data_IF_240979197876
#
_entry.id   IF_240979197876
#
_cell.length_a   1.000
_cell.length_b   1.000
_cell.length_c   1.000
_cell.angle_alpha   90.00
_cell.angle_beta   90.00
_cell.angle_gamma   90.00
#
_symmetry.space_group_name_H-M   'P 1'
#
loop_
_entity.id
_entity.type
_entity.pdbx_description
1 polymer ?
#
# COMPACT_ATOMS: atom_id res chain seq x y z
N UNK A 1 -20.94 -6.93 -18.69
CA UNK A 1 -20.21 -6.53 -17.71
C UNK A 1 -19.37 -5.44 -18.05
N UNK A 2 -19.97 -4.04 -16.68
CA UNK A 2 -20.32 -2.84 -16.94
C UNK A 2 -18.54 -2.65 -16.79
N UNK A 3 -18.13 -1.88 -18.01
CA UNK A 3 -16.78 -1.18 -18.38
C UNK A 3 -17.48 0.11 -17.29
N UNK A 4 -16.66 -0.08 -15.88
CA UNK A 4 -16.66 1.06 -15.19
C UNK A 4 -15.29 1.23 -15.55
N UNK A 5 -14.92 2.59 -16.92
CA UNK A 5 -14.24 3.55 -16.26
C UNK A 5 -14.73 4.46 -15.17
N UNK A 6 -13.40 4.08 -14.30
CA UNK A 6 -13.08 4.50 -12.93
C UNK A 6 -13.26 6.12 -14.17
N UNK A 7 -14.09 7.09 -14.04
CA UNK A 7 -13.42 8.24 -14.25
C UNK A 7 -12.13 8.85 -13.58
N UNK A 8 -11.06 9.00 -14.56
CA UNK A 8 -9.55 9.03 -14.17
C UNK A 8 -10.33 10.32 -13.06
N UNK A 9 -9.49 10.20 -12.33
CA UNK A 9 -9.66 11.29 -10.74
C UNK A 9 -8.40 12.32 -11.52
N UNK A 10 -8.43 13.70 -11.16
CA UNK A 10 -7.13 14.34 -11.39
C UNK A 10 -5.89 14.09 -11.15
N UNK A 11 -4.59 13.70 -11.55
CA UNK A 11 -3.58 13.02 -10.84
C UNK A 11 -3.29 13.52 -9.65
N UNK A 12 -3.14 13.27 -8.46
CA UNK A 12 -3.00 13.99 -7.46
C UNK A 12 -1.47 15.14 -7.05
N UNK A 13 -1.16 15.11 -8.21
CA UNK A 13 0.07 15.92 -8.62
C UNK A 13 -0.42 17.43 -9.12
N UNK A 14 -1.54 17.21 -9.69
CA UNK A 14 -2.44 18.49 -10.52
C UNK A 14 -3.25 18.90 -9.72
N UNK A 15 -4.10 18.19 -8.47
CA UNK A 15 -4.90 18.75 -7.88
C UNK A 15 -4.42 19.85 -7.29
N UNK A 16 -5.50 21.38 -7.53
CA UNK A 16 -5.14 22.73 -7.03
C UNK A 16 -4.27 23.15 -5.53
N UNK A 17 -5.60 22.54 -4.44
CA UNK A 17 -4.67 22.61 -2.93
C UNK A 17 -3.82 21.93 -3.17
N UNK A 18 -3.31 20.71 -3.28
CA UNK A 18 -2.03 19.95 -3.41
C UNK A 18 -0.89 20.86 -3.92
N UNK A 19 -0.66 21.27 -5.20
CA UNK A 19 -0.13 22.16 -5.68
C UNK A 19 0.13 23.70 -5.04
N UNK A 20 -1.25 24.09 -4.23
CA UNK A 20 -0.90 25.76 -3.33
C UNK A 20 -0.46 25.06 -2.59
N UNK A 21 -0.32 24.10 -1.64
CA UNK A 21 0.18 24.13 -0.19
C UNK A 21 1.35 23.76 -0.47
N UNK A 22 2.02 22.65 -1.37
CA UNK A 22 3.31 22.50 -1.48
C UNK A 22 4.57 24.02 -2.25
N UNK A 23 3.56 24.95 -2.78
CA UNK A 23 4.28 26.05 -3.27
C UNK A 23 4.10 27.31 -1.70
N UNK A 24 3.13 27.49 -1.06
CA UNK A 24 2.84 27.99 0.29
C UNK A 24 4.39 27.40 1.49
N UNK A 25 4.34 26.36 1.45
CA UNK A 25 5.32 25.46 2.64
C UNK A 25 6.93 25.86 1.91
N UNK A 26 6.93 25.94 0.62
CA UNK A 26 7.98 26.17 -0.42
C UNK A 26 8.42 27.37 -0.40
N UNK A 27 7.88 28.46 0.27
CA UNK A 27 7.99 29.95 0.36
C UNK A 27 8.23 30.28 1.97
N UNK A 28 7.73 29.45 2.77
CA UNK A 28 7.99 29.60 3.95
C UNK A 28 8.84 28.56 4.65
N UNK A 29 9.88 27.21 3.76
CA UNK A 29 10.95 26.56 4.32
C UNK A 29 10.25 25.46 5.02
N UNK A 30 8.93 25.03 5.15
CA UNK A 30 8.52 24.47 6.32
C UNK A 30 9.00 22.91 6.20
N UNK A 31 9.85 22.34 7.07
CA UNK A 31 10.12 21.74 7.74
C UNK A 31 9.80 19.91 6.83
N UNK A 32 8.30 20.20 6.75
CA UNK A 32 7.77 18.70 6.09
C UNK A 32 7.34 19.11 4.81
N UNK A 33 7.66 19.44 3.63
CA UNK A 33 7.59 19.78 2.59
C UNK A 33 7.78 18.88 1.91
N UNK A 34 8.70 18.35 2.21
CA UNK A 34 10.26 17.37 1.17
C UNK A 34 8.88 15.84 1.42
N UNK A 35 8.75 15.44 2.68
CA UNK A 35 8.10 14.45 3.18
C UNK A 35 6.68 14.69 2.12
N UNK A 36 5.37 15.45 2.47
CA UNK A 36 4.83 15.83 1.87
C UNK A 36 4.26 15.60 0.15
N UNK A 37 5.28 15.89 -0.42
CA UNK A 37 5.57 15.91 -1.59
C UNK A 37 6.15 14.49 -2.36
N UNK A 38 6.67 13.88 -1.61
CA UNK A 38 7.37 12.48 -2.16
C UNK A 38 6.18 11.39 -1.55
N UNK A 39 5.40 11.55 -0.39
CA UNK A 39 3.89 11.19 -0.26
C UNK A 39 3.26 11.04 -1.44
N UNK A 40 2.49 12.23 -1.96
CA UNK A 40 2.04 12.60 -2.77
C UNK A 40 2.13 11.65 -4.39
N UNK A 41 3.68 11.71 -4.52
CA UNK A 41 4.52 11.03 -5.34
C UNK A 41 4.22 9.50 -5.64
N UNK A 42 4.11 8.98 -4.30
CA UNK A 42 4.08 7.80 -3.95
C UNK A 42 2.66 7.18 -4.43
N UNK A 43 2.22 7.56 -3.84
CA UNK A 43 0.43 7.35 -4.41
C UNK A 43 -0.55 7.89 -5.13
N UNK A 44 0.51 8.58 -6.18
CA UNK A 44 0.78 8.68 -7.99
C UNK A 44 0.83 7.36 -8.90
N UNK A 45 2.51 7.27 -7.61
CA UNK A 45 3.05 5.61 -8.50
C UNK A 45 1.94 4.57 -8.16
N UNK A 46 1.57 4.15 -6.56
CA UNK A 46 0.32 3.48 -6.27
C UNK A 46 -0.65 3.40 -7.66
N UNK A 47 -1.15 4.69 -8.56
CA UNK A 47 -2.34 4.26 -9.56
C UNK A 47 -1.72 4.22 -10.66
N UNK A 48 -0.59 4.38 -10.81
CA UNK A 48 0.55 3.27 -12.02
C UNK A 48 0.28 2.08 -11.83
N UNK A 49 0.79 1.56 -10.87
CA UNK A 49 0.73 0.15 -10.62
C UNK A 49 -0.47 -0.45 -10.66
N UNK A 50 -1.21 -0.05 -10.09
CA UNK A 50 -2.78 -0.48 -10.29
C UNK A 50 -3.31 -0.64 -11.11
N UNK A 51 -2.99 0.35 -12.82
CA UNK A 51 -3.15 0.32 -13.78
C UNK A 51 -2.69 -1.10 -14.61
N UNK A 52 -1.22 -1.39 -14.26
CA UNK A 52 -0.34 -2.72 -14.75
C UNK A 52 -0.78 -3.73 -14.16
N UNK A 53 -1.60 -4.19 -12.66
CA UNK A 53 -2.17 -4.84 -12.40
C UNK A 53 -3.77 -5.10 -13.29
N UNK A 54 -4.02 -4.34 -13.49
CA UNK A 54 -5.23 -4.76 -14.74
C UNK A 54 -5.19 -5.10 -15.87
N UNK A 55 -3.95 -4.70 -16.51
CA UNK A 55 -3.51 -5.09 -17.56
C UNK A 55 -3.07 -6.39 -17.36
N UNK A 56 -2.16 -7.44 -16.72
CA UNK A 56 -2.24 -8.20 -16.02
C UNK A 56 -3.37 -9.40 -15.75
N UNK A 57 -4.14 -8.73 -14.78
CA UNK A 57 -5.28 -9.60 -15.01
C UNK A 57 -6.24 -9.54 -16.50
N UNK A 58 -5.78 -9.12 -17.51
CA UNK A 58 -6.37 -9.00 -19.15
C UNK A 58 -5.58 -10.17 -19.73
N UNK A 59 -4.20 -10.41 -19.29
CA UNK A 59 -3.34 -11.19 -19.53
C UNK A 59 -3.61 -12.66 -19.06
N UNK A 60 -4.00 -12.77 -17.72
CA UNK A 60 -4.32 -13.83 -17.19
C UNK A 60 -5.55 -14.35 -17.55
N UNK A 61 -6.29 -13.89 -17.99
CA UNK A 61 -8.09 -13.99 -18.57
C UNK A 61 -7.64 -14.45 -19.52
N UNK A 62 -7.22 -14.19 -20.57
CA UNK A 62 -6.27 -14.61 -21.95
C UNK A 62 -6.16 -15.86 -22.20
N UNK A 63 -5.12 -15.58 -21.01
CA UNK A 63 -4.12 -17.44 -20.96
C UNK A 63 -4.67 -18.10 -19.99
N UNK A 64 -5.89 -18.11 -19.31
CA UNK A 64 -6.41 -18.95 -19.36
C UNK A 64 -7.82 -19.84 -20.27
N UNK A 65 -8.33 -18.87 -20.73
CA UNK A 65 -9.25 -18.91 -21.76
C UNK A 65 -8.72 -19.58 -22.57
N UNK A 66 -7.61 -19.57 -23.66
CA UNK A 66 -6.47 -20.51 -24.37
C UNK A 66 -6.74 -22.22 -23.75
N UNK A 67 -6.52 -22.18 -22.96
CA UNK A 67 -5.80 -23.06 -21.89
C UNK A 67 -7.55 -24.46 -21.85
N UNK A 68 -7.33 -25.70 -22.08
CA UNK A 68 -7.84 -26.63 -21.85
C UNK A 68 -8.65 -26.87 -20.38
N UNK A 69 -9.86 -27.30 -21.02
CA UNK A 69 -11.02 -27.35 -19.69
C UNK A 69 -10.01 -28.04 -18.83
N UNK A 70 -9.76 -28.07 -16.92
CA UNK A 70 -9.16 -28.81 -16.13
C UNK A 70 -9.47 -28.50 -15.29
N UNK A 71 -9.46 -29.32 -13.78
CA UNK A 71 -9.43 -28.65 -12.55
C UNK A 71 -8.87 -27.34 -12.13
N UNK A 72 -7.52 -27.23 -12.60
CA UNK A 72 -6.57 -26.46 -12.84
C UNK A 72 -6.99 -25.56 -13.04
N UNK A 73 -7.80 -25.29 -14.19
CA UNK A 73 -8.22 -24.05 -14.74
C UNK A 73 -9.27 -23.32 -14.14
N UNK A 74 -9.72 -24.64 -13.68
CA UNK A 74 -11.07 -23.47 -12.95
C UNK A 74 -10.84 -23.43 -11.58
N UNK A 75 -9.52 -23.97 -11.05
CA UNK A 75 -8.70 -23.57 -9.59
C UNK A 75 -8.21 -21.83 -9.92
N UNK A 76 -7.76 -21.55 -11.27
CA UNK A 76 -7.04 -20.34 -10.96
C UNK A 76 -8.07 -19.35 -11.85
N UNK A 77 -8.92 -19.68 -12.91
CA UNK A 77 -9.99 -19.27 -12.47
C UNK A 77 -10.67 -18.27 -11.46
N UNK A 78 -10.72 -18.99 -10.26
CA UNK A 78 -11.64 -18.67 -8.77
C UNK A 78 -10.28 -17.69 -8.19
N UNK A 79 -9.18 -17.81 -8.90
CA UNK A 79 -8.28 -17.17 -8.28
C UNK A 79 -8.28 -16.12 -9.03
N UNK A 80 -7.81 -15.62 -10.26
CA UNK A 80 -8.33 -14.75 -10.88
C UNK A 80 -9.28 -13.71 -10.61
N UNK A 81 -10.93 -14.27 -10.38
CA UNK A 81 -12.13 -13.80 -9.98
C UNK A 81 -11.76 -13.11 -8.98
N UNK A 82 -10.49 -13.36 -8.22
CA UNK A 82 -10.34 -13.18 -6.29
C UNK A 82 -9.70 -11.78 -6.50
N UNK A 83 -8.51 -11.93 -7.17
CA UNK A 83 -7.47 -11.11 -7.47
C UNK A 83 -8.32 -10.18 -8.25
N UNK A 84 -9.11 -9.86 -9.04
CA UNK A 84 -9.99 -8.87 -9.61
C UNK A 84 -10.89 -8.11 -8.86
N UNK A 85 -11.71 -8.65 -7.77
CA UNK A 85 -12.42 -8.42 -6.68
C UNK A 85 -11.88 -7.39 -5.72
N UNK A 86 -10.48 -7.64 -5.49
CA UNK A 86 -9.48 -7.49 -4.69
C UNK A 86 -8.93 -5.86 -5.07
N UNK A 87 -8.36 -5.74 -6.41
CA UNK A 87 -8.17 -4.95 -7.03
C UNK A 87 -9.18 -4.06 -7.43
N UNK A 88 -10.43 -4.36 -7.36
CA UNK A 88 -11.47 -3.26 -7.62
C UNK A 88 -11.46 -2.34 -5.85
N UNK A 89 -11.18 -3.05 -5.01
CA UNK A 89 -11.49 -2.85 -3.64
C UNK A 89 -9.99 -2.27 -3.56
N UNK A 90 -9.34 -2.13 -4.12
CA UNK A 90 -7.56 -1.32 -3.91
C UNK A 90 -8.30 -0.05 -4.89
N UNK A 91 -8.58 0.66 -5.96
CA UNK A 91 -8.89 1.18 -6.66
C UNK A 91 -9.79 1.79 -5.92
N UNK A 92 -11.38 1.81 -5.37
CA UNK A 92 -12.09 2.42 -3.99
C UNK A 92 -11.23 2.95 -3.33
N UNK A 93 -10.12 2.07 -2.45
CA UNK A 93 -9.37 2.58 -1.02
C UNK A 93 -8.23 4.20 -1.79
N UNK A 94 -7.57 3.91 -3.13
CA UNK A 94 -7.08 4.63 -3.20
C UNK A 94 -7.72 6.12 -3.74
N UNK A 95 -8.67 6.00 -4.61
CA UNK A 95 -10.26 7.10 -4.61
C UNK A 95 -10.14 7.73 -3.32
N UNK A 96 -10.72 6.98 -2.44
CA UNK A 96 -10.38 7.62 -0.75
C UNK A 96 -9.51 8.00 -0.34
N UNK A 97 -8.29 7.78 -0.92
CA UNK A 97 -7.13 8.32 0.19
C UNK A 97 -6.72 9.55 -0.66
N UNK A 98 -6.77 9.78 -2.19
CA UNK A 98 -6.50 10.84 -2.73
C UNK A 98 -7.49 11.65 -2.40
N UNK A 99 -8.62 11.22 -2.36
CA UNK A 99 -9.33 12.48 -1.55
C UNK A 99 -9.65 13.05 0.23
N UNK A 100 -8.94 12.27 0.65
CA UNK A 100 -8.62 12.59 2.01
C UNK A 100 -7.38 13.64 2.15
N UNK A 101 -6.22 13.23 1.07
CA UNK A 101 -5.17 14.00 0.82
C UNK A 101 -5.73 15.44 0.34
N UNK A 102 -6.54 15.81 -0.36
CA UNK A 102 -6.94 16.88 -1.12
C UNK A 102 -7.46 18.01 0.20
N UNK A 103 -8.41 16.59 0.50
CA UNK A 103 -9.43 17.80 2.02
C UNK A 103 -8.68 17.70 2.67
N UNK A 104 -7.29 17.38 3.20
CA UNK A 104 -6.53 17.66 4.36
C UNK A 104 -5.60 18.92 3.86
N UNK A 105 -5.20 18.56 2.66
CA UNK A 105 -4.58 20.28 2.43
C UNK A 105 -5.54 21.31 2.18
N UNK A 106 -6.47 21.44 1.67
CA UNK A 106 -7.60 22.30 1.88
C UNK A 106 -7.65 23.11 3.29
N UNK A 107 -7.68 22.42 4.01
CA UNK A 107 -7.87 22.79 5.35
C UNK A 107 -6.67 23.15 6.55
N UNK A 108 -5.48 22.68 5.90
CA UNK A 108 -4.34 23.14 5.74
C UNK A 108 -4.02 24.26 5.35
N UNK A 109 -4.13 24.94 4.20
CA UNK A 109 -4.51 25.96 3.48
C UNK A 109 -5.40 26.74 4.37
N UNK A 110 -6.66 26.63 4.78
CA UNK A 110 -7.31 27.56 5.30
C UNK A 110 -6.83 27.87 6.75
N UNK A 111 -5.88 26.74 7.55
CA UNK A 111 -5.36 27.02 8.71
C UNK A 111 -4.27 28.06 8.71
N UNK A 112 -3.07 27.81 7.47
CA UNK A 112 -2.12 28.81 7.74
C UNK A 112 -2.94 29.99 7.09
N UNK A 113 -3.89 30.51 6.36
CA UNK A 113 -4.66 31.70 6.26
C UNK A 113 -5.16 32.69 7.67
N UNK A 114 -6.24 31.70 8.38
CA UNK A 114 -6.32 32.04 9.91
C UNK A 114 -5.05 32.19 10.44
N UNK A 115 -3.92 31.33 10.54
CA UNK A 115 -3.23 31.45 12.18
C UNK A 115 -1.74 31.34 11.92
N UNK A 116 -1.49 31.45 10.03
CA UNK A 116 -0.18 31.70 9.66
C UNK A 116 1.10 30.72 9.67
N UNK A 117 2.34 31.15 9.33
CA UNK A 117 3.00 29.67 8.87
C UNK A 117 2.90 28.20 9.94
N UNK A 118 2.31 28.62 10.60
CA UNK A 118 2.63 27.41 12.21
C UNK A 118 2.04 26.64 12.32
N UNK A 119 0.85 26.63 11.34
CA UNK A 119 -0.09 25.89 10.88
C UNK A 119 0.47 25.03 10.14
N UNK A 120 1.24 25.31 9.22
CA UNK A 120 1.92 24.45 8.11
C UNK A 120 2.66 23.25 9.07
N UNK A 121 2.99 23.37 10.42
CA UNK A 121 4.00 22.41 10.69
C UNK A 121 2.85 20.74 11.29
N UNK A 122 1.52 21.28 11.29
CA UNK A 122 0.23 20.69 11.99
C UNK A 122 -0.23 19.91 10.10
N UNK A 123 0.45 19.99 9.00
CA UNK A 123 -0.28 19.18 7.88
C UNK A 123 -0.39 18.22 8.13
N UNK A 124 0.00 17.32 8.99
CA UNK A 124 0.32 15.76 9.13
C UNK A 124 -1.36 15.52 9.71
N UNK A 125 -1.64 16.48 10.52
CA UNK A 125 -2.56 16.60 11.69
C UNK A 125 -3.85 16.42 10.55
N UNK A 126 -4.51 17.32 9.35
CA UNK A 126 -5.56 17.76 8.43
C UNK A 126 -5.80 16.33 7.59
N UNK A 127 -4.42 16.04 7.27
CA UNK A 127 -4.30 14.31 6.31
C UNK A 127 -5.27 13.52 6.61
N UNK A 128 -5.31 13.11 8.07
CA UNK A 128 -5.87 11.69 8.66
C UNK A 128 -5.81 10.66 7.52
N UNK A 129 -4.38 10.30 6.86
CA UNK A 129 -4.67 9.01 5.95
C UNK A 129 -4.29 8.02 6.37
N UNK A 130 -3.72 7.56 7.54
CA UNK A 130 -2.99 6.70 8.26
C UNK A 130 -4.18 5.33 8.11
N UNK A 131 -5.10 5.46 8.58
CA UNK A 131 -6.40 4.45 8.58
C UNK A 131 -5.85 3.90 7.33
N UNK A 132 -6.23 4.55 6.01
CA UNK A 132 -6.68 4.29 4.43
C UNK A 132 -5.18 3.90 4.14
N UNK A 133 -4.10 4.04 4.20
CA UNK A 133 -2.98 3.57 4.16
C UNK A 133 -2.82 2.02 4.24
N UNK A 134 -2.93 2.21 5.93
CA UNK A 134 -3.47 0.14 6.33
C UNK A 134 -4.01 -0.68 5.90
N UNK A 135 -5.39 0.54 5.21
CA UNK A 135 -6.42 -0.18 4.59
C UNK A 135 -5.97 -0.85 3.07
N UNK A 136 -5.09 -0.14 2.68
CA UNK A 136 -4.73 -0.59 1.51
C UNK A 136 -3.35 -1.58 1.33
N UNK A 137 -2.50 -1.78 2.44
CA UNK A 137 -1.45 -2.32 3.19
C UNK A 137 -2.31 -4.08 3.17
N UNK A 138 -3.46 -4.13 3.52
CA UNK A 138 -4.04 -5.21 4.21
C UNK A 138 -4.46 -6.09 3.12
N UNK A 139 -5.12 -4.89 2.04
CA UNK A 139 -5.62 -5.52 0.65
C UNK A 139 -4.46 -6.13 -0.34
N UNK A 140 -3.65 -5.14 -0.34
CA UNK A 140 -2.62 -5.64 -0.69
C UNK A 140 -1.69 -7.34 -0.42
N UNK A 141 -1.91 -7.11 0.64
CA UNK A 141 -1.60 -8.78 0.95
C UNK A 141 -2.61 -9.87 1.17
N UNK A 142 -3.26 -9.77 0.67
CA UNK A 142 -4.51 -10.60 0.37
C UNK A 142 -4.26 -10.68 -0.98
N UNK A 143 -4.16 -9.88 -1.60
CA UNK A 143 -3.38 -9.97 -3.31
C UNK A 143 -2.79 -10.95 -3.57
N UNK A 144 -1.53 -10.72 -3.05
CA UNK A 144 0.00 -11.53 -3.39
C UNK A 144 -0.43 -12.92 -2.51
N UNK A 145 -1.68 -13.28 -1.54
CA UNK A 145 -1.76 -14.56 -0.98
C UNK A 145 -2.41 -14.97 -2.38
N UNK A 146 -3.58 -14.65 -2.87
CA UNK A 146 -3.39 -15.12 -4.47
C UNK A 146 -2.76 -15.65 -5.18
N UNK A 147 -1.83 -14.67 -5.70
CA UNK A 147 -0.78 -15.20 -6.75
C UNK A 147 -0.19 -16.14 -6.09
N UNK A 148 0.54 -15.98 -4.98
CA UNK A 148 1.32 -17.26 -4.34
C UNK A 148 0.34 -18.74 -4.38
N UNK A 149 -1.06 -18.63 -3.67
CA UNK A 149 -2.03 -19.75 -4.01
C UNK A 149 -1.64 -20.35 -6.13
N UNK A 150 -2.20 -19.31 -7.15
CA UNK A 150 -1.83 -19.43 -8.20
C UNK A 150 -0.82 -20.33 -8.53
N UNK A 151 0.25 -19.69 -8.43
CA UNK A 151 1.82 -20.24 -8.60
C UNK A 151 1.86 -21.79 -8.09
N UNK A 152 1.50 -21.54 -6.64
CA UNK A 152 1.86 -23.21 -5.99
C UNK A 152 0.51 -24.29 -6.56
N UNK A 153 -0.41 -23.84 -7.43
CA UNK A 153 -1.59 -24.67 -8.34
C UNK A 153 -0.68 -25.34 -9.46
N UNK A 154 -0.27 -23.93 -9.92
CA UNK A 154 0.34 -24.23 -11.37
C UNK A 154 1.60 -25.15 -11.14
N UNK A 155 2.49 -25.18 -9.83
CA UNK A 155 3.95 -25.58 -9.95
C UNK A 155 3.35 -26.81 -9.10
N UNK A 156 2.26 -27.81 -8.39
CA UNK A 156 1.88 -28.53 -8.44
C UNK A 156 1.31 -29.61 -9.73
N UNK A 157 0.24 -29.02 -10.49
CA UNK A 157 0.12 -29.14 -11.34
C UNK A 157 1.07 -29.68 -12.42
N UNK A 158 2.00 -29.11 -12.48
CA UNK A 158 3.40 -29.42 -13.35
C UNK A 158 3.98 -30.63 -12.85
N UNK A 159 4.14 -30.66 -11.65
CA UNK A 159 4.84 -31.97 -11.29
C UNK A 159 4.33 -32.85 -11.54
N UNK A 160 3.19 -32.90 -11.07
CA UNK A 160 1.77 -34.04 -11.45
C UNK A 160 1.95 -34.76 -12.55
N UNK A 161 2.15 -33.73 -13.99
CA UNK A 161 2.35 -33.94 -15.55
C UNK A 161 3.16 -34.50 -15.61
N UNK A 162 4.37 -33.98 -14.95
CA UNK A 162 5.87 -34.44 -15.19
C UNK A 162 6.13 -35.98 -14.36
N UNK A 163 5.30 -35.93 -13.59
CA UNK A 163 5.36 -37.76 -12.97
C UNK A 163 4.68 -38.45 -13.81
N UNK A 164 3.64 -38.63 -13.86
CA UNK A 164 2.98 -38.94 -14.85
C UNK A 164 3.41 -39.62 -16.54
N UNK A 165 3.66 -38.57 -16.97
CA UNK A 165 4.44 -38.82 -18.23
C UNK A 165 5.95 -39.63 -17.90
N UNK A 166 6.29 -39.14 -17.04
CA UNK A 166 7.45 -40.14 -17.05
C UNK A 166 7.59 -41.14 -16.58
N UNK A 167 6.38 -41.28 -15.75
CA UNK A 167 6.04 -43.35 -15.68
C UNK A 167 5.22 -43.80 -16.76
N UNK A 168 4.12 -42.95 -17.75
CA UNK A 168 4.31 -43.93 -18.63
C UNK A 168 5.70 -43.69 -20.08
N UNK A 169 6.70 -42.86 -20.22
CA UNK A 169 7.68 -43.04 -20.53
C UNK A 169 8.85 -44.37 -19.83
N UNK A 170 8.40 -44.41 -18.92
CA UNK A 170 9.49 -45.92 -18.09
C UNK A 170 8.96 -46.95 -18.34
N UNK A 171 7.35 -47.11 -18.54
CA UNK A 171 6.72 -47.94 -18.76
C UNK A 171 6.97 -48.45 -20.53
N UNK A 172 6.87 -47.26 -21.64
CA UNK A 172 7.36 -48.14 -22.79
C UNK A 172 8.89 -48.36 -23.14
N UNK A 173 9.97 -47.63 -22.04
CA UNK A 173 11.45 -47.83 -22.09
C UNK A 173 11.30 -49.55 -21.37
N UNK A 174 10.68 -50.01 -20.35
CA UNK A 174 10.69 -50.88 -19.94
C UNK A 174 10.20 -52.22 -21.06
N UNK A 175 8.94 -51.67 -21.30
CA UNK A 175 9.03 -52.71 -22.86
C UNK A 175 9.86 -52.96 -23.79
N UNK A 176 10.98 -52.10 -23.92
CA UNK A 176 11.46 -51.95 -24.52
C UNK A 176 12.88 -52.92 -24.18
N UNK A 177 12.97 -53.17 -22.94
CA UNK A 177 13.98 -53.54 -21.95
C UNK A 177 15.49 -52.81 -21.62
N UNK A 178 14.74 -51.25 -21.44
CA UNK A 178 15.52 -49.91 -21.56
C UNK A 178 15.49 -49.34 -20.02
N UNK A 179 16.31 -49.37 -19.53
CA UNK A 179 16.66 -48.61 -17.51
C UNK A 179 15.27 -47.54 -17.80
N UNK A 180 14.77 -47.34 -16.76
CA UNK A 180 13.80 -46.09 -16.19
C UNK A 180 15.00 -44.98 -16.31
N UNK A 181 14.17 -43.98 -16.15
CA UNK A 181 14.61 -42.48 -15.80
C UNK A 181 14.27 -41.69 -14.50
N UNK A 182 15.22 -41.49 -13.87
CA UNK A 182 14.96 -40.60 -12.39
C UNK A 182 15.16 -39.38 -12.45
N UNK A 183 15.64 -38.57 -13.48
CA UNK A 183 15.67 -37.14 -13.12
C UNK A 183 14.47 -36.37 -13.45
N UNK A 184 14.05 -35.43 -12.18
CA UNK A 184 12.64 -34.48 -12.34
C UNK A 184 13.65 -33.60 -13.27
N UNK A 185 12.53 -33.40 -14.70
CA UNK A 185 12.64 -32.11 -15.32
C UNK A 185 12.18 -30.73 -14.44
N UNK A 186 12.69 -29.86 -14.93
CA UNK A 186 11.94 -28.68 -14.51
C UNK A 186 10.62 -27.89 -15.25
N UNK A 187 10.14 -27.08 -15.32
CA UNK A 187 8.42 -27.03 -15.32
C UNK A 187 8.33 -26.95 -17.02
N UNK A 188 6.90 -27.27 -17.23
CA UNK A 188 7.22 -27.09 -19.03
C UNK A 188 6.66 -25.86 -19.70
N UNK A 189 7.00 -25.72 -20.95
CA UNK A 189 5.91 -24.49 -21.52
C UNK A 189 5.16 -23.49 -21.07
N UNK A 190 3.88 -24.96 -20.86
CA UNK A 190 2.67 -24.17 -20.12
C UNK A 190 2.37 -23.87 -19.13
N UNK A 191 3.12 -24.31 -17.87
CA UNK A 191 3.38 -24.12 -16.76
C UNK A 191 3.85 -22.58 -16.73
N UNK A 192 5.29 -22.41 -17.11
CA UNK A 192 5.75 -21.38 -17.52
C UNK A 192 5.03 -20.08 -17.72
N UNK A 193 4.01 -20.12 -18.76
CA UNK A 193 3.37 -19.34 -20.21
C UNK A 193 2.24 -19.37 -18.33
N UNK A 194 1.59 -19.96 -17.95
CA UNK A 194 0.42 -19.60 -16.91
C UNK A 194 1.48 -19.14 -15.93
N UNK A 195 2.00 -19.51 -15.38
CA UNK A 195 2.51 -18.37 -13.99
C UNK A 195 3.39 -16.88 -14.28
N UNK A 196 3.67 -16.72 -15.63
CA UNK A 196 4.50 -15.46 -16.09
C UNK A 196 3.32 -14.33 -15.49
N UNK A 197 1.88 -14.04 -15.55
CA UNK A 197 1.06 -13.34 -15.77
C UNK A 197 1.16 -12.67 -13.23
N UNK A 198 0.96 -14.03 -13.17
CA UNK A 198 0.88 -14.29 -11.59
C UNK A 198 1.90 -13.79 -11.37
N UNK A 199 3.34 -14.56 -11.36
CA UNK A 199 4.45 -13.95 -11.23
C UNK A 199 5.15 -12.03 -11.21
N UNK A 200 3.91 -11.54 -12.26
CA UNK A 200 3.74 -10.34 -12.57
C UNK A 200 3.51 -9.19 -11.62
N UNK A 201 2.33 -10.02 -11.76
CA UNK A 201 1.16 -9.30 -10.86
C UNK A 201 1.67 -9.45 -9.07
N UNK A 202 2.04 -10.14 -8.95
CA UNK A 202 2.68 -10.31 -7.46
C UNK A 202 4.01 -9.71 -6.84
N UNK A 203 4.85 -9.32 -8.30
CA UNK A 203 6.09 -8.35 -8.39
C UNK A 203 5.19 -6.85 -8.23
N UNK A 204 4.22 -6.37 -8.65
CA UNK A 204 3.55 -5.22 -8.84
C UNK A 204 2.99 -5.20 -7.43
N UNK A 205 2.28 -6.15 -6.81
CA UNK A 205 1.96 -6.03 -5.92
C UNK A 205 2.72 -5.63 -4.09
N UNK A 206 4.00 -6.53 -4.42
CA UNK A 206 5.24 -6.01 -3.52
C UNK A 206 5.55 -4.78 -3.60
N UNK A 207 5.87 -4.50 -4.97
CA UNK A 207 5.74 -2.83 -5.07
C UNK A 207 4.68 -1.69 -4.59
N UNK A 208 3.72 -2.02 -5.10
CA UNK A 208 2.86 -1.35 -3.70
C UNK A 208 2.57 -1.30 -2.84
N UNK A 209 3.28 -2.38 -2.05
CA UNK A 209 3.09 -2.84 -0.56
C UNK A 209 4.50 -2.03 -0.02
N UNK A 210 5.60 -1.86 -0.65
CA UNK A 210 6.84 -0.97 -0.18
C UNK A 210 6.24 0.49 -0.28
N UNK A 211 5.70 0.92 -1.44
CA UNK A 211 5.07 2.07 -1.52
C UNK A 211 4.77 2.79 -0.22
N UNK A 212 3.61 1.83 -0.13
CA UNK A 212 2.84 2.50 0.98
C UNK A 212 3.04 2.57 2.21
N UNK A 213 4.00 1.39 2.21
CA UNK A 213 5.02 1.63 3.45
C UNK A 213 5.85 2.91 3.90
N UNK A 214 6.51 3.17 2.60
CA UNK A 214 7.00 4.69 1.79
C UNK A 214 6.11 5.58 2.45
N UNK A 215 5.23 5.64 2.06
CA UNK A 215 3.82 6.90 2.33
C UNK A 215 4.08 7.14 4.09
N UNK A 216 3.44 6.00 4.49
CA UNK A 216 3.56 5.54 6.08
C UNK A 216 4.66 6.18 6.92
N UNK A 217 5.92 6.15 6.08
CA UNK A 217 7.39 6.24 6.66
C UNK A 217 7.25 7.45 6.65
N UNK A 218 6.93 8.61 5.59
CA UNK A 218 7.23 9.73 5.53
C UNK A 218 5.81 10.60 6.18
N UNK A 219 4.74 9.89 6.18
CA UNK A 219 3.60 10.55 7.34
C UNK A 219 4.42 10.66 8.68
N UNK A 220 4.79 9.83 9.29
CA UNK A 220 5.52 9.62 10.39
C UNK A 220 6.05 11.06 10.56
N UNK A 221 7.60 10.89 9.53
CA UNK A 221 8.22 12.13 9.70
C UNK A 221 7.27 13.75 9.65
N UNK A 222 6.14 13.48 8.97
CA UNK A 222 5.37 14.71 8.94
C UNK A 222 5.00 15.36 10.20
N UNK A 223 4.43 14.07 10.57
CA UNK A 223 3.67 14.49 12.11
C UNK A 223 4.73 14.50 12.69
N UNK A 224 6.25 14.68 13.09
CA UNK A 224 7.35 14.10 14.02
C UNK A 224 7.79 16.14 14.01
N UNK A 225 7.78 16.39 12.42
CA UNK A 225 8.27 18.05 11.85
C UNK A 225 7.08 18.85 13.00
N UNK A 226 5.75 18.18 13.26
CA UNK A 226 4.93 19.07 14.08
C UNK A 226 5.25 19.41 15.65
N UNK A 227 5.95 18.32 16.03
CA UNK A 227 6.28 18.52 17.24
C UNK A 227 7.70 19.19 17.93
N UNK A 228 6.99 20.07 18.53
CA UNK A 228 8.33 20.67 19.48
C UNK A 228 9.81 19.66 19.75
N UNK A 229 10.69 20.07 19.86
CA UNK A 229 11.77 19.36 20.30
C UNK A 229 11.61 18.72 21.88
N UNK A 230 12.07 17.96 21.99
CA UNK A 230 12.22 17.03 23.45
C UNK A 230 12.87 18.23 24.47
N UNK A 231 13.32 19.05 24.25
CA UNK A 231 14.09 19.67 25.42
C UNK A 231 13.30 21.31 25.59
N UNK A 232 12.46 21.71 24.52
CA UNK A 232 11.73 22.63 24.41
C UNK A 232 10.29 22.39 25.23
N UNK A 233 10.19 21.03 25.18
CA UNK A 233 8.58 20.57 25.93
C UNK A 233 9.20 20.32 27.39
N UNK A 234 10.57 19.97 27.34
CA UNK A 234 11.19 19.88 29.18
C UNK A 234 11.33 20.95 29.86
N UNK A 235 11.75 22.36 28.73
CA UNK A 235 12.03 23.56 29.54
C UNK A 235 10.10 23.96 29.77
N UNK A 236 9.86 23.88 29.01
CA UNK A 236 7.79 24.29 29.35
C UNK A 236 7.40 23.36 30.20
N UNK A 237 7.87 22.27 30.48
CA UNK A 237 7.07 21.74 31.67
C UNK A 237 8.07 21.70 32.79
N UNK A 238 9.25 22.24 33.02
CA UNK A 238 9.80 22.95 34.38
C UNK A 238 9.60 24.64 34.72
N UNK A 239 8.42 25.63 33.20
CA UNK A 239 8.21 26.47 34.07
C UNK A 239 7.01 26.41 34.30
N UNK A 240 6.09 25.52 33.91
CA UNK A 240 5.18 24.88 34.61
C UNK A 240 4.90 24.87 35.86
N UNK A 241 6.18 23.71 36.18
CA UNK A 241 6.08 23.50 37.59
C UNK A 241 6.58 24.10 38.33
N UNK A 242 7.75 25.39 38.01
CA UNK A 242 8.04 26.20 39.02
C UNK A 242 7.15 27.14 39.35
N UNK A 243 6.03 27.50 37.94
CA UNK A 243 4.95 28.78 38.10
C UNK A 243 3.62 27.53 39.38
N UNK A 244 3.35 26.76 39.37
CA UNK A 244 3.02 26.00 40.22
C UNK A 244 3.03 25.62 41.67
N UNK A 245 4.80 25.71 42.11
CA UNK A 245 4.97 25.76 42.73
C UNK A 245 5.33 27.04 43.91
N UNK A 246 5.36 27.92 43.11
CA UNK A 246 5.44 29.62 43.13
C UNK A 246 4.05 29.86 44.57
N UNK A 247 2.99 29.29 43.25
CA UNK A 247 1.09 29.62 43.43
C UNK A 247 1.14 28.61 44.87
N UNK A 248 1.39 27.49 45.13
CA UNK A 248 1.63 26.64 46.37
C UNK A 248 2.02 27.39 47.79
N UNK A 249 3.09 28.17 47.68
CA UNK A 249 3.81 28.71 48.31
C UNK A 249 3.20 30.45 48.79
N UNK A 250 2.51 30.74 47.43
CA UNK A 250 1.92 32.20 47.94
C UNK A 250 0.49 31.90 49.21
N UNK A 251 -0.16 30.73 49.02
CA UNK A 251 -1.48 29.90 49.28
C UNK A 251 -1.29 30.73 50.88
N UNK A 252 -1.99 31.70 51.87
CA UNK A 252 -1.59 32.29 53.08
C UNK A 252 -1.63 30.70 54.15
N UNK A 253 -1.12 30.60 54.60
CA UNK A 253 -1.48 29.87 55.98
C UNK A 253 -2.79 29.84 56.93
N UNK A 254 -3.72 29.07 56.49
CA UNK A 254 -5.02 29.50 57.53
C UNK A 254 -4.53 29.51 58.94
N UNK A 255 -4.52 30.77 59.77
CA UNK A 255 -3.94 30.71 61.33
C UNK A 255 -5.21 30.14 61.68
N UNK A 256 -5.46 28.87 62.17
CA UNK A 256 -5.68 28.29 63.08
C UNK A 256 -5.93 29.15 64.56
N UNK A 257 -7.02 29.85 64.35
CA UNK A 257 -7.13 30.21 66.29
C UNK A 257 -8.03 29.77 66.64
N UNK A 258 -7.66 29.04 67.87
CA UNK A 258 -7.57 28.17 68.64
C UNK A 258 -8.55 29.46 69.57
N UNK A 259 -9.72 28.86 69.58
CA UNK A 259 -10.46 28.84 71.24
C UNK A 259 -11.94 27.90 70.81
#
# INVERSE_FOLDING_TARGET
>A
MSKRKHPRSVPLMEEPAVRELLEVMKQHNSPGRGDLLAMCQQIAGLEQQLNSALEELSVMRQELAQARESPVKRALQKTVAGLEKVTNGLWGRLDSLKEKVVEGCKKTLAAFRERGVSALAHTAEFLHIRPALEGISRELEKNIVFDDRALSIIEAASKEYHEAGRHLKNIVRAVQGREALHDPKGPGALARGLSLPFRQDRRLMCAMQSRTAGVLKRLEHLEQAARPPIRQTMEECAKLAKAQESKERAAPAVSREAR
#
